data_IF_333262781384
#
_entry.id   IF_333262781384
#
_cell.length_a   1.000
_cell.length_b   1.000
_cell.length_c   1.000
_cell.angle_alpha   90.00
_cell.angle_beta   90.00
_cell.angle_gamma   90.00
#
_symmetry.space_group_name_H-M   'P 1'
#
loop_
_entity.id
_entity.type
_entity.pdbx_description
1 polymer ?
#
# COMPACT_ATOMS: atom_id res chain seq x y z
N UNK A 1 -5.82 9.01 5.60
CA UNK A 1 -6.55 8.11 4.95
C UNK A 1 -6.10 6.15 5.32
N UNK A 2 -4.70 5.92 5.25
CA UNK A 2 -4.22 4.53 4.66
C UNK A 2 -3.99 4.84 6.08
N UNK A 3 -3.34 4.44 7.36
CA UNK A 3 -3.24 4.05 8.54
C UNK A 3 -4.81 4.08 8.88
N UNK A 4 -5.34 4.76 9.63
CA UNK A 4 -5.97 4.41 10.18
C UNK A 4 -7.43 3.25 9.63
N UNK A 5 -7.27 3.50 8.12
CA UNK A 5 -8.44 2.07 7.58
C UNK A 5 -7.91 0.79 7.65
N UNK A 6 -6.29 1.16 7.27
CA UNK A 6 -5.60 -0.30 7.94
C UNK A 6 -5.78 -0.67 9.15
N UNK A 7 -5.73 0.00 10.71
CA UNK A 7 -6.29 -0.28 11.43
C UNK A 7 -7.41 -1.04 12.10
N UNK A 8 -8.37 -0.54 11.34
CA UNK A 8 -9.81 -0.79 10.87
C UNK A 8 -9.71 -2.18 10.51
N UNK A 9 -9.40 -2.23 9.32
CA UNK A 9 -9.56 -3.62 8.21
C UNK A 9 -8.49 -4.74 9.10
N UNK A 10 -7.64 -4.66 9.78
CA UNK A 10 -6.31 -5.71 10.98
C UNK A 10 -7.75 -5.65 12.18
N UNK A 11 -8.26 -5.01 12.57
CA UNK A 11 -9.12 -4.91 13.77
C UNK A 11 -10.41 -6.19 13.53
N UNK A 12 -10.74 -5.96 12.29
CA UNK A 12 -11.96 -6.74 11.79
C UNK A 12 -11.46 -7.82 10.95
N UNK A 13 -10.41 -7.93 10.21
CA UNK A 13 -9.98 -9.21 10.22
C UNK A 13 -9.55 -10.11 10.88
N UNK A 14 -8.59 -9.59 11.72
CA UNK A 14 -8.43 -10.29 13.40
C UNK A 14 -9.76 -11.04 14.15
N UNK A 15 -10.20 -10.20 14.68
CA UNK A 15 -12.11 -10.44 14.53
C UNK A 15 -12.83 -11.92 13.58
N UNK A 16 -12.57 -11.54 12.74
CA UNK A 16 -13.29 -12.07 11.15
C UNK A 16 -12.55 -13.97 11.33
N UNK A 17 -11.56 -13.36 11.65
CA UNK A 17 -10.37 -14.75 11.79
C UNK A 17 -10.72 -15.85 13.03
N UNK A 18 -10.31 -14.57 13.84
CA UNK A 18 -10.45 -15.59 15.11
C UNK A 18 -11.27 -16.02 16.43
N UNK A 19 -12.48 -15.44 15.61
CA UNK A 19 -13.49 -15.65 16.79
C UNK A 19 -14.55 -15.58 15.84
N UNK A 20 -14.76 -15.39 14.78
CA UNK A 20 -16.06 -15.36 13.66
C UNK A 20 -16.08 -16.89 13.35
N UNK A 21 -14.90 -17.08 12.40
CA UNK A 21 -14.76 -18.43 11.38
C UNK A 21 -14.03 -19.77 12.02
N UNK A 22 -12.97 -19.07 12.47
CA UNK A 22 -11.86 -20.02 12.98
C UNK A 22 -12.22 -20.82 14.03
N UNK A 23 -13.45 -19.49 15.24
CA UNK A 23 -13.02 -20.05 16.59
C UNK A 23 -11.80 -20.50 17.19
N UNK A 24 -10.67 -19.42 17.29
CA UNK A 24 -9.55 -20.02 18.12
C UNK A 24 -9.57 -20.00 19.48
N UNK A 25 -9.70 -21.57 20.19
CA UNK A 25 -9.36 -21.66 21.82
C UNK A 25 -7.91 -21.02 22.04
N UNK A 26 -8.30 -20.51 22.73
CA UNK A 26 -7.23 -19.02 23.68
C UNK A 26 -6.24 -19.79 24.71
N UNK A 27 -6.54 -21.34 24.66
CA UNK A 27 -6.14 -21.77 26.06
C UNK A 27 -4.24 -21.56 24.92
N UNK A 28 -3.53 -21.14 26.25
CA UNK A 28 -2.00 -20.33 25.90
C UNK A 28 -1.34 -21.96 25.44
N UNK A 29 -0.69 -21.88 24.54
CA UNK A 29 0.26 -22.50 23.85
C UNK A 29 1.46 -22.75 24.35
N UNK A 30 1.48 -23.99 25.21
CA UNK A 30 2.55 -24.21 26.44
C UNK A 30 3.93 -24.31 25.74
N UNK A 31 4.41 -23.82 25.91
CA UNK A 31 6.15 -23.56 25.78
C UNK A 31 6.43 -22.44 24.47
N UNK A 32 4.97 -21.56 24.40
CA UNK A 32 5.54 -20.69 23.47
C UNK A 32 6.06 -19.74 23.38
N UNK A 33 6.02 -19.15 24.92
CA UNK A 33 6.80 -17.99 25.61
C UNK A 33 8.54 -18.30 25.28
N UNK A 34 8.46 -19.84 25.86
CA UNK A 34 9.75 -20.26 26.13
C UNK A 34 10.46 -19.93 24.87
N UNK A 35 9.91 -20.74 23.23
CA UNK A 35 10.46 -20.44 22.05
C UNK A 35 10.34 -18.97 21.62
N UNK A 36 10.20 -18.31 22.05
CA UNK A 36 10.18 -17.02 21.58
C UNK A 36 11.23 -16.10 22.41
N UNK A 37 11.33 -16.08 23.62
CA UNK A 37 12.62 -16.25 24.52
C UNK A 37 13.58 -16.48 23.96
N UNK A 38 13.38 -18.06 23.75
CA UNK A 38 14.89 -18.48 23.41
C UNK A 38 15.22 -17.70 22.05
N UNK A 39 14.35 -17.50 20.97
CA UNK A 39 14.67 -16.86 19.66
C UNK A 39 14.95 -15.25 19.74
N UNK A 40 14.54 -15.01 20.63
CA UNK A 40 14.75 -13.34 20.97
C UNK A 40 16.18 -13.55 21.55
N UNK A 41 16.67 -14.63 22.08
CA UNK A 41 17.90 -14.73 23.26
C UNK A 41 18.94 -14.97 21.79
N UNK A 42 18.91 -15.63 21.06
CA UNK A 42 19.68 -16.58 19.99
C UNK A 42 20.06 -15.16 18.69
N UNK A 43 19.04 -14.06 18.43
CA UNK A 43 19.37 -13.03 17.61
C UNK A 43 21.02 -12.03 18.39
N UNK A 44 20.97 -12.16 19.84
CA UNK A 44 21.91 -11.59 20.52
C UNK A 44 21.45 -9.76 20.27
N UNK A 45 22.52 -8.87 20.19
CA UNK A 45 22.72 -7.73 20.37
C UNK A 45 22.94 -7.45 19.13
N UNK A 46 22.08 -6.25 18.66
CA UNK A 46 21.96 -5.53 17.31
C UNK A 46 23.47 -5.29 16.61
N UNK A 47 23.72 -5.78 15.86
CA UNK A 47 25.04 -5.23 15.10
C UNK A 47 25.12 -4.08 14.42
N UNK A 48 26.66 -3.23 14.18
CA UNK A 48 26.79 -2.07 13.76
C UNK A 48 25.83 -1.74 12.50
N UNK A 49 25.89 -2.74 11.57
CA UNK A 49 25.16 -3.17 10.40
C UNK A 49 23.44 -2.04 10.58
N UNK A 50 22.63 -3.37 11.94
CA UNK A 50 21.46 -2.71 11.90
C UNK A 50 21.43 -1.57 12.82
N UNK A 51 22.28 -0.68 13.35
CA UNK A 51 21.97 -0.02 13.83
C UNK A 51 22.41 1.34 13.10
N UNK A 52 23.20 1.42 12.20
CA UNK A 52 23.15 1.62 10.98
C UNK A 52 21.63 1.97 9.89
N UNK A 53 21.16 0.95 9.44
CA UNK A 53 20.01 0.69 9.00
C UNK A 53 19.42 1.27 9.70
N UNK A 54 18.81 1.17 10.80
CA UNK A 54 17.78 1.57 12.11
C UNK A 54 17.47 3.14 11.90
N UNK A 55 19.15 3.61 11.99
CA UNK A 55 19.19 4.78 12.06
C UNK A 55 18.88 5.88 10.92
N UNK A 56 18.97 5.14 9.70
CA UNK A 56 18.41 5.62 8.12
C UNK A 56 17.22 5.57 8.30
N UNK A 57 16.56 4.53 8.93
CA UNK A 57 15.20 4.09 8.81
C UNK A 57 14.66 5.32 9.44
N UNK A 58 14.66 5.35 10.96
CA UNK A 58 13.95 6.60 11.98
C UNK A 58 14.06 7.77 10.91
N UNK A 59 15.33 8.20 10.54
CA UNK A 59 15.58 9.39 10.24
C UNK A 59 14.33 9.93 9.21
N UNK A 60 14.87 8.78 7.88
CA UNK A 60 14.05 8.93 6.77
C UNK A 60 12.24 8.93 7.33
N UNK A 61 11.80 7.91 7.66
CA UNK A 61 10.57 8.09 8.60
C UNK A 61 9.80 9.49 9.24
N UNK A 62 10.97 10.24 9.88
CA UNK A 62 10.88 11.59 10.89
C UNK A 62 10.87 12.38 9.69
N UNK A 63 11.54 12.79 8.78
CA UNK A 63 12.08 13.18 7.81
C UNK A 63 10.19 13.06 6.78
N UNK A 64 9.72 11.94 6.62
CA UNK A 64 8.35 11.92 6.09
C UNK A 64 7.11 12.72 6.78
N UNK A 65 6.89 11.83 7.95
CA UNK A 65 6.05 12.47 8.66
C UNK A 65 6.49 14.08 9.51
N UNK A 66 7.45 14.62 9.23
CA UNK A 66 7.71 16.08 9.78
C UNK A 66 8.00 16.78 8.72
N UNK A 67 7.64 16.42 7.24
CA UNK A 67 7.96 17.35 5.69
C UNK A 67 7.17 18.53 5.64
N UNK A 68 6.24 18.35 5.74
CA UNK A 68 4.85 19.15 5.80
C UNK A 68 4.65 20.24 7.00
N UNK A 69 5.48 20.09 8.33
CA UNK A 69 5.92 20.85 9.36
C UNK A 69 7.32 21.64 8.90
N UNK A 70 8.05 20.47 8.27
CA UNK A 70 9.71 21.78 8.27
C UNK A 70 9.31 22.61 6.82
N UNK A 71 8.58 22.17 5.98
CA UNK A 71 8.55 22.85 4.91
C UNK A 71 7.83 24.26 4.62
N UNK A 72 6.78 24.43 5.90
CA UNK A 72 6.10 25.56 6.51
C UNK A 72 6.41 26.17 7.44
N UNK A 73 7.81 26.13 7.94
CA UNK A 73 8.38 27.07 8.83
C UNK A 73 9.30 27.90 8.50
N UNK A 74 8.99 29.28 8.31
CA UNK A 74 9.75 29.96 7.38
C UNK A 74 11.15 30.51 7.85
N UNK A 75 11.05 30.13 9.58
CA UNK A 75 12.68 30.38 10.05
C UNK A 75 13.53 29.19 9.38
N UNK A 76 12.76 28.02 9.39
CA UNK A 76 14.06 26.99 8.99
C UNK A 76 14.20 27.05 7.64
N UNK A 77 13.42 27.54 6.53
CA UNK A 77 13.37 27.42 5.20
C UNK A 77 14.24 28.63 5.12
N UNK A 78 14.19 29.97 5.73
CA UNK A 78 14.64 30.74 5.66
C UNK A 78 16.64 30.45 6.02
N UNK A 79 16.87 29.59 6.45
CA UNK A 79 18.14 29.54 7.17
C UNK A 79 18.79 28.03 6.61
N UNK A 80 17.70 27.71 5.57
CA UNK A 80 17.60 26.39 4.77
C UNK A 80 16.85 26.10 3.37
N UNK A 81 17.36 27.06 2.58
CA UNK A 81 16.16 27.54 1.48
C UNK A 81 16.04 26.03 0.24
N UNK A 82 17.14 24.97 0.69
CA UNK A 82 16.84 23.82 -0.36
C UNK A 82 15.57 23.01 0.73
N UNK A 83 15.50 22.83 1.89
CA UNK A 83 13.92 22.28 2.59
C UNK A 83 12.68 23.12 2.20
N UNK A 84 12.39 24.49 1.66
CA UNK A 84 11.71 24.79 1.27
C UNK A 84 10.82 23.66 -0.16
N UNK A 85 11.83 23.06 -0.80
CA UNK A 85 11.36 22.11 -1.50
C UNK A 85 11.44 20.98 -1.71
N UNK A 86 11.38 20.23 -0.14
CA UNK A 86 11.84 19.09 0.19
C UNK A 86 10.78 18.37 -0.65
N UNK A 87 10.63 17.03 -1.26
CA UNK A 87 9.78 16.16 -1.81
C UNK A 87 10.08 14.97 -1.07
N UNK A 88 9.07 13.76 -1.11
CA UNK A 88 9.14 12.38 -0.52
C UNK A 88 10.33 11.56 -1.59
N UNK A 89 10.08 11.89 -2.74
CA UNK A 89 11.52 11.57 -3.33
C UNK A 89 12.78 11.83 -3.20
N UNK A 90 13.11 13.18 -3.04
CA UNK A 90 14.36 13.10 -2.24
C UNK A 90 14.53 13.13 -1.09
N UNK A 91 13.71 12.68 0.37
CA UNK A 91 14.37 11.97 1.19
C UNK A 91 14.39 10.58 0.91
N UNK A 92 13.72 9.92 0.04
CA UNK A 92 14.21 8.31 -0.32
C UNK A 92 15.11 7.92 -0.96
N UNK A 93 15.36 9.37 -1.51
CA UNK A 93 16.67 9.22 -3.16
C UNK A 93 18.32 9.62 -1.65
N UNK A 94 17.71 10.58 -0.54
CA UNK A 94 18.97 10.93 0.24
C UNK A 94 19.27 9.83 1.21
N UNK A 95 17.60 8.67 1.52
CA UNK A 95 17.85 7.29 2.20
C UNK A 95 18.96 6.57 1.71
N UNK A 96 18.63 6.47 0.35
CA UNK A 96 19.33 5.24 -0.71
C UNK A 96 20.67 5.84 -0.49
N UNK A 97 21.03 7.05 -1.05
CA UNK A 97 22.63 7.30 -1.02
C UNK A 97 23.32 7.46 0.31
N UNK A 98 22.91 7.44 1.83
CA UNK A 98 23.04 7.34 3.11
C UNK A 98 23.36 5.75 3.08
N UNK A 99 22.54 5.05 3.16
CA UNK A 99 23.41 3.67 3.25
C UNK A 99 24.06 3.21 2.01
N UNK A 100 24.33 3.35 1.06
CA UNK A 100 25.67 3.30 0.37
C UNK A 100 27.19 3.64 0.62
N UNK A 101 26.37 5.10 1.59
CA UNK A 101 28.07 5.61 1.89
C UNK A 101 28.41 5.43 3.06
N UNK A 102 27.38 5.36 4.01
CA UNK A 102 27.56 4.80 5.67
C UNK A 102 28.70 3.57 5.34
N UNK A 103 29.38 3.53 6.03
CA UNK A 103 30.72 2.34 6.58
C UNK A 103 30.28 1.20 7.59
N UNK A 104 30.13 0.24 7.42
CA UNK A 104 29.75 -0.76 8.67
C UNK A 104 30.92 -1.08 9.04
N UNK A 105 31.92 -1.33 8.65
CA UNK A 105 33.34 -1.44 8.75
C UNK A 105 34.00 -0.96 7.55
N UNK A 106 34.73 0.02 8.44
CA UNK A 106 35.69 1.10 7.46
C UNK A 106 37.01 0.52 6.96
N UNK A 107 37.43 -0.56 7.60
CA UNK A 107 39.00 -1.33 7.46
C UNK A 107 38.53 -2.21 6.67
N UNK A 108 37.07 -2.96 6.59
CA UNK A 108 37.15 -3.45 5.23
C UNK A 108 36.62 -3.62 4.15
N UNK A 109 36.09 -1.80 4.11
CA UNK A 109 35.58 -1.16 2.89
C UNK A 109 33.81 -2.11 3.41
N UNK A 110 33.22 -2.23 3.91
CA UNK A 110 31.96 -2.98 4.28
C UNK A 110 31.05 -1.45 4.30
N UNK A 111 29.77 -1.64 3.40
CA UNK A 111 28.92 -0.41 4.09
C UNK A 111 28.06 -0.84 4.17
N UNK A 112 26.96 -0.02 4.58
CA UNK A 112 25.36 -0.43 5.24
C UNK A 112 24.63 -1.40 4.00
N UNK A 113 25.19 -0.83 2.34
CA UNK A 113 24.32 -1.49 0.96
C UNK A 113 25.01 -1.78 0.51
N UNK A 114 25.58 -2.87 -0.60
CA UNK A 114 26.68 -2.55 -1.67
C UNK A 114 25.92 -2.65 -2.81
N UNK A 115 26.41 -2.61 -3.87
CA UNK A 115 25.84 -2.27 -5.67
C UNK A 115 24.81 -3.42 -6.00
N UNK A 116 25.35 -4.61 -5.94
CA UNK A 116 24.87 -6.01 -6.11
C UNK A 116 23.43 -5.75 -5.61
N UNK A 117 23.19 -5.50 -3.83
CA UNK A 117 21.93 -5.58 -3.51
C UNK A 117 20.34 -4.50 -4.35
N UNK A 118 21.50 -3.63 -5.22
CA UNK A 118 20.57 -2.53 -6.06
C UNK A 118 20.09 -3.48 -7.10
N UNK A 119 19.80 -4.76 -7.14
CA UNK A 119 20.03 -5.69 -8.39
C UNK A 119 18.31 -6.51 -8.06
N UNK A 120 18.10 -6.06 -6.46
CA UNK A 120 16.87 -6.87 -6.02
C UNK A 120 15.84 -5.73 -5.93
N UNK A 121 16.51 -4.53 -6.15
CA UNK A 121 15.16 -3.49 -6.33
C UNK A 121 14.29 -4.14 -7.90
N UNK A 122 12.43 -3.60 -7.69
CA UNK A 122 11.85 -4.41 -8.27
C UNK A 122 11.66 -3.06 -9.59
N UNK A 123 12.75 -3.00 -10.34
CA UNK A 123 12.58 -2.32 -11.81
C UNK A 123 11.73 -2.45 -12.35
N UNK A 124 11.46 -3.66 -12.62
CA UNK A 124 9.74 -3.49 -13.23
C UNK A 124 8.50 -2.94 -12.98
N UNK A 125 8.36 -2.32 -11.26
CA UNK A 125 7.69 -1.19 -10.49
C UNK A 125 7.44 -0.45 -11.60
N UNK A 126 8.82 0.30 -11.72
CA UNK A 126 9.16 1.82 -12.06
C UNK A 126 8.60 1.38 -13.66
N UNK A 127 8.82 0.86 -14.07
CA UNK A 127 8.86 0.67 -15.44
C UNK A 127 7.24 0.73 -16.05
N UNK A 128 6.65 0.16 -15.22
CA UNK A 128 5.39 -0.26 -15.16
C UNK A 128 4.36 1.13 -14.84
N UNK A 129 4.68 1.78 -13.40
CA UNK A 129 4.36 3.04 -13.17
C UNK A 129 4.52 3.90 -14.27
N UNK A 130 5.72 3.98 -14.76
CA UNK A 130 5.86 4.75 -16.08
C UNK A 130 5.29 4.88 -17.27
N UNK A 131 4.79 3.44 -17.77
CA UNK A 131 3.92 2.81 -18.58
C UNK A 131 2.31 3.18 -18.26
N UNK A 132 1.71 2.88 -17.45
CA UNK A 132 0.64 3.52 -16.71
C UNK A 132 0.32 4.83 -16.62
N UNK A 133 1.46 6.07 -16.12
CA UNK A 133 1.13 7.30 -16.49
C UNK A 133 1.27 7.90 -18.00
N UNK A 134 2.19 6.93 -18.60
CA UNK A 134 2.08 7.26 -20.22
C UNK A 134 0.86 7.11 -21.26
N UNK A 135 0.58 5.64 -20.65
CA UNK A 135 -1.17 5.35 -20.83
C UNK A 135 -2.05 6.01 -20.73
N UNK A 136 -2.06 7.00 -19.15
CA UNK A 136 -3.23 7.52 -18.90
C UNK A 136 -3.55 9.17 -20.20
N UNK A 137 -2.08 9.74 -19.88
CA UNK A 137 -1.90 10.66 -20.83
C UNK A 137 -1.98 10.25 -22.56
N UNK A 138 -2.23 9.06 -22.83
CA UNK A 138 -2.06 8.66 -24.52
C UNK A 138 -4.17 8.54 -24.46
N UNK A 139 -4.44 7.99 -23.47
CA UNK A 139 -5.97 7.78 -23.25
C UNK A 139 -6.71 9.19 -23.48
N UNK A 140 -6.33 10.16 -22.44
CA UNK A 140 -6.65 11.66 -22.62
C UNK A 140 -6.18 12.56 -23.89
N UNK A 141 -5.25 12.22 -24.33
CA UNK A 141 -5.05 12.72 -25.79
C UNK A 141 -5.63 12.40 -26.86
N UNK A 142 -6.09 11.23 -26.39
CA UNK A 142 -6.56 10.53 -28.11
C UNK A 142 -8.51 10.58 -27.72
N UNK A 143 -9.11 11.26 -26.48
CA UNK A 143 -10.28 11.45 -26.36
C UNK A 143 -10.86 10.29 -25.86
N UNK A 144 -10.48 9.15 -25.93
CA UNK A 144 -10.78 8.17 -25.06
C UNK A 144 -11.12 7.87 -23.96
N UNK A 145 -10.83 9.13 -22.66
CA UNK A 145 -11.48 9.24 -21.64
C UNK A 145 -12.98 9.80 -21.76
N UNK A 146 -13.19 10.84 -22.23
CA UNK A 146 -14.32 11.33 -22.93
C UNK A 146 -15.38 10.42 -23.11
N UNK A 147 -15.00 9.71 -23.97
CA UNK A 147 -15.70 8.26 -24.91
C UNK A 147 -16.08 7.74 -23.65
N UNK A 148 -15.05 7.10 -22.54
CA UNK A 148 -15.70 5.84 -21.74
C UNK A 148 -16.77 6.89 -20.80
N UNK A 149 -16.21 8.33 -20.12
CA UNK A 149 -17.04 8.77 -19.73
C UNK A 149 -18.57 9.05 -19.93
N UNK A 150 -18.90 9.42 -21.33
CA UNK A 150 -19.93 9.47 -22.08
C UNK A 150 -20.77 7.89 -21.84
N UNK A 151 -20.18 7.06 -22.10
CA UNK A 151 -20.92 5.54 -21.78
C UNK A 151 -21.32 5.34 -20.75
N UNK A 152 -20.19 5.85 -19.33
CA UNK A 152 -21.29 5.69 -18.03
C UNK A 152 -21.73 6.62 -17.35
N UNK A 153 -21.58 7.54 -18.17
CA UNK A 153 -22.53 9.09 -17.62
C UNK A 153 -24.10 8.46 -18.55
N UNK A 154 -24.00 7.31 -19.27
CA UNK A 154 -25.05 6.97 -20.19
C UNK A 154 -26.38 5.83 -18.89
N UNK A 155 -25.22 5.37 -18.19
CA UNK A 155 -25.85 4.14 -16.85
C UNK A 155 -26.91 5.01 -16.24
N UNK A 156 -27.35 6.21 -16.57
CA UNK A 156 -28.28 6.63 -15.66
C UNK A 156 -27.49 7.24 -14.57
N UNK A 157 -27.09 8.48 -13.72
CA UNK A 157 -26.15 9.07 -13.18
C UNK A 157 -26.03 8.79 -11.66
N UNK A 158 -25.21 7.64 -11.47
CA UNK A 158 -25.04 6.94 -10.07
C UNK A 158 -24.43 7.99 -9.16
N UNK A 159 -25.24 7.63 -8.10
CA UNK A 159 -24.49 8.36 -7.32
C UNK A 159 -23.14 8.47 -6.76
N UNK A 160 -22.15 9.10 -6.67
CA UNK A 160 -20.38 8.81 -6.74
C UNK A 160 -20.53 7.71 -5.28
N UNK A 161 -20.99 7.25 -4.69
CA UNK A 161 -21.28 6.49 -3.63
C UNK A 161 -21.22 4.90 -4.62
N UNK A 162 -22.62 4.73 -5.21
CA UNK A 162 -22.12 3.82 -5.70
C UNK A 162 -21.07 3.41 -7.21
N UNK A 163 -20.83 4.68 -7.58
CA UNK A 163 -20.02 4.47 -8.12
C UNK A 163 -18.19 3.94 -7.26
N UNK A 164 -18.12 4.45 -6.26
CA UNK A 164 -17.09 3.80 -5.61
C UNK A 164 -17.23 2.14 -4.68
N UNK A 165 -18.49 2.00 -4.60
CA UNK A 165 -18.85 0.70 -4.11
C UNK A 165 -18.61 -0.48 -5.42
N UNK A 166 -18.81 -0.38 -6.75
CA UNK A 166 -18.90 -0.72 -8.22
C UNK A 166 -17.49 -0.87 -8.25
N UNK A 167 -16.56 0.41 -8.29
CA UNK A 167 -15.15 -0.09 -8.62
C UNK A 167 -14.63 -0.27 -6.99
N UNK A 168 -14.83 -0.57 -6.12
CA UNK A 168 -14.09 -1.21 -5.07
C UNK A 168 -13.75 -2.82 -5.18
N UNK A 169 -15.64 -3.08 -5.60
CA UNK A 169 -16.03 -4.58 -5.54
C UNK A 169 -15.06 -5.24 -6.74
N UNK A 170 -15.12 -4.91 -8.43
CA UNK A 170 -14.49 -4.66 -9.79
C UNK A 170 -12.96 -5.09 -8.93
N UNK A 171 -12.36 -3.92 -8.20
CA UNK A 171 -10.80 -4.22 -8.12
C UNK A 171 -10.29 -5.23 -7.46
N UNK A 172 -11.21 -5.65 -5.88
CA UNK A 172 -10.71 -6.64 -4.71
C UNK A 172 -11.26 -8.10 -5.90
N UNK A 173 -12.14 -8.36 -6.97
CA UNK A 173 -12.62 -9.06 -7.37
C UNK A 173 -11.10 -9.80 -8.36
N UNK A 174 -10.43 -8.66 -9.42
CA UNK A 174 -9.21 -8.81 -10.12
C UNK A 174 -8.14 -9.23 -9.50
N UNK A 175 -8.30 -8.17 -8.47
CA UNK A 175 -6.49 -8.56 -7.50
C UNK A 175 -6.52 -9.99 -6.98
N UNK A 176 -7.90 -10.66 -6.99
CA UNK A 176 -7.70 -12.08 -6.23
C UNK A 176 -6.64 -12.87 -7.59
N UNK A 177 -7.08 -12.64 -8.95
CA UNK A 177 -6.91 -13.65 -9.88
C UNK A 177 -5.80 -13.20 -10.89
N UNK A 178 -5.25 -11.82 -10.45
CA UNK A 178 -3.96 -10.69 -10.85
C UNK A 178 -3.11 -9.99 -9.87
N UNK A 179 -2.03 -9.46 -10.07
CA UNK A 179 -1.03 -9.28 -9.28
C UNK A 179 -1.67 -7.50 -8.40
N UNK A 180 -1.27 -7.03 -7.39
CA UNK A 180 -1.66 -6.33 -6.92
C UNK A 180 -1.86 -5.04 -7.72
N UNK A 181 -0.48 -4.78 -8.00
CA UNK A 181 0.25 -4.13 -9.00
C UNK A 181 -0.06 -4.02 -10.36
N UNK A 182 -0.43 -5.03 -10.65
CA UNK A 182 -0.53 -4.75 -12.17
C UNK A 182 -2.07 -4.68 -11.79
N UNK A 183 -3.06 -4.87 -11.49
CA UNK A 183 -4.21 -4.51 -11.09
C UNK A 183 -4.37 -3.03 -10.84
N UNK A 184 -3.68 -2.64 -10.03
CA UNK A 184 -3.56 -1.18 -10.08
C UNK A 184 -3.41 -0.27 -11.44
N UNK A 185 -2.12 -0.97 -11.60
CA UNK A 185 -1.74 -0.31 -13.17
C UNK A 185 -2.48 -0.03 -14.31
N UNK A 186 -2.87 -0.75 -14.68
CA UNK A 186 -3.86 -1.19 -15.74
C UNK A 186 -5.38 -0.31 -15.22
N UNK A 187 -5.91 -0.20 -14.31
CA UNK A 187 -7.12 0.10 -13.61
C UNK A 187 -7.07 1.73 -13.52
N UNK A 188 -6.43 2.70 -12.97
CA UNK A 188 -6.15 3.65 -12.47
C UNK A 188 -5.91 4.66 -13.36
N UNK A 189 -5.21 4.54 -14.74
CA UNK A 189 -5.54 5.03 -15.80
C UNK A 189 -7.35 5.40 -16.33
N UNK A 190 -7.64 3.97 -16.07
CA UNK A 190 -9.18 3.81 -16.89
C UNK A 190 -10.07 4.99 -16.02
N UNK A 191 -9.73 4.39 -14.73
CA UNK A 191 -10.51 5.01 -13.69
C UNK A 191 -10.49 6.52 -13.59
N UNK A 192 -9.26 7.16 -13.72
CA UNK A 192 -8.72 8.52 -14.08
C UNK A 192 -9.53 9.10 -14.91
N UNK A 193 -9.65 8.57 -16.20
CA UNK A 193 -10.67 9.00 -17.29
C UNK A 193 -12.06 8.76 -17.17
N UNK A 194 -12.16 7.89 -16.51
CA UNK A 194 -13.75 7.88 -15.88
C UNK A 194 -14.63 9.12 -15.48
N UNK A 195 -13.34 9.46 -13.76
CA UNK A 195 -13.37 10.60 -13.14
C UNK A 195 -13.27 12.10 -13.71
N UNK A 196 -12.77 11.91 -14.70
CA UNK A 196 -12.41 13.42 -15.91
C UNK A 196 -13.97 13.28 -16.30
N UNK A 197 -14.14 12.37 -17.60
CA UNK A 197 -15.32 12.02 -18.18
C UNK A 197 -16.93 12.40 -17.05
N UNK A 198 -16.72 12.01 -16.35
CA UNK A 198 -17.59 12.24 -15.75
C UNK A 198 -17.88 13.54 -14.17
N UNK A 199 -16.84 13.85 -14.68
CA UNK A 199 -16.63 15.57 -13.96
C UNK A 199 -16.35 15.17 -11.95
N UNK A 200 -16.02 14.48 -12.16
CA UNK A 200 -16.04 14.10 -10.46
C UNK A 200 -14.47 13.76 -10.13
N UNK A 201 -14.23 14.36 -8.67
CA UNK A 201 -12.58 14.77 -8.20
C UNK A 201 -11.69 12.84 -8.44
N UNK A 202 -10.57 12.80 -9.08
CA UNK A 202 -10.17 11.68 -9.37
C UNK A 202 -9.64 10.39 -8.35
N UNK A 203 -9.42 11.88 -7.19
CA UNK A 203 -8.74 11.10 -5.81
C UNK A 203 -10.03 10.08 -5.47
N UNK A 204 -11.36 10.40 -5.30
CA UNK A 204 -12.61 9.49 -4.87
C UNK A 204 -12.61 8.15 -5.30
N UNK A 205 -12.21 8.08 -6.80
CA UNK A 205 -12.10 6.57 -6.97
C UNK A 205 -10.63 6.05 -7.07
N UNK A 206 -9.20 6.51 -7.62
CA UNK A 206 -8.53 6.15 -7.19
C UNK A 206 -7.53 5.80 -5.89
N UNK A 207 -8.19 6.37 -4.91
CA UNK A 207 -7.93 5.92 -3.56
C UNK A 207 -8.10 4.91 -3.40
N UNK A 208 -9.84 5.08 -3.24
CA UNK A 208 -10.26 3.31 -2.62
C UNK A 208 -9.79 2.21 -3.93
N UNK A 209 -9.95 2.39 -5.13
CA UNK A 209 -9.10 1.64 -5.61
C UNK A 209 -7.89 1.08 -5.94
N UNK A 210 -7.11 1.37 -4.88
CA UNK A 210 -5.65 1.63 -4.54
C UNK A 210 -5.49 0.42 -3.61
N UNK A 211 -6.61 0.97 -2.60
CA UNK A 211 -6.82 0.07 -1.21
C UNK A 211 -7.94 -0.88 -1.52
N UNK A 212 -8.12 -0.97 -2.36
CA UNK A 212 -9.11 -1.98 -3.15
C UNK A 212 -7.72 -3.09 -3.11
N UNK A 213 -7.00 -2.74 -4.23
CA UNK A 213 -6.54 -3.44 -5.15
C UNK A 213 -5.36 -4.00 -4.32
N UNK A 214 -4.80 -3.64 -2.85
CA UNK A 214 -4.49 -4.47 -1.85
C UNK A 214 -5.12 -5.41 -0.75
N UNK A 215 -6.76 -5.66 -0.81
CA UNK A 215 -7.25 -6.73 -0.19
C UNK A 215 -7.53 -7.92 -1.18
N UNK A 216 -6.84 -8.52 -1.25
CA UNK A 216 -6.35 -10.19 -2.22
C UNK A 216 -6.25 -10.63 -1.05
N UNK A 217 -7.69 -11.88 -0.77
CA UNK A 217 -7.54 -12.51 0.58
C UNK A 217 -8.14 -13.77 0.43
N UNK A 218 -9.02 -14.47 -0.81
CA UNK A 218 -9.31 -15.65 -1.00
C UNK A 218 -8.21 -16.60 -1.63
N UNK A 219 -7.49 -16.61 -2.40
CA UNK A 219 -6.64 -17.12 -3.65
C UNK A 219 -4.62 -17.31 -3.04
N UNK A 220 -4.47 -18.43 -3.14
CA UNK A 220 -2.67 -18.21 -2.63
C UNK A 220 -1.95 -17.69 -3.56
N UNK A 221 -2.28 -17.58 -4.81
CA UNK A 221 -1.36 -16.78 -5.70
C UNK A 221 -1.92 -15.55 -5.94
N UNK A 222 -2.73 -14.98 -5.22
CA UNK A 222 -3.22 -13.75 -5.30
C UNK A 222 -1.89 -12.80 -4.56
N UNK A 223 -0.83 -13.34 -3.51
CA UNK A 223 -0.18 -12.33 -3.03
C UNK A 223 1.12 -13.16 -2.53
N UNK A 224 2.44 -13.02 -2.56
CA UNK A 224 3.24 -13.79 -1.72
C UNK A 224 2.81 -14.00 -0.35
N UNK A 225 2.59 -13.33 0.77
CA UNK A 225 1.68 -13.93 1.89
C UNK A 225 1.27 -14.99 1.93
N UNK A 226 0.04 -14.43 1.07
CA UNK A 226 -1.30 -16.01 0.91
C UNK A 226 -0.15 -17.76 0.74
N UNK A 227 0.62 -17.14 -0.70
CA UNK A 227 1.67 -18.80 -1.34
C UNK A 227 2.46 -19.33 -0.17
N UNK A 228 2.54 -18.16 0.74
CA UNK A 228 3.88 -18.64 2.17
C UNK A 228 3.27 -19.37 3.25
N UNK A 229 1.89 -18.82 3.46
CA UNK A 229 0.70 -19.70 4.33
C UNK A 229 0.36 -21.06 3.52
N UNK A 230 -0.06 -20.77 2.71
CA UNK A 230 -1.06 -22.09 1.82
C UNK A 230 0.63 -23.44 1.60
N UNK A 231 1.82 -22.82 1.75
CA UNK A 231 3.10 -23.53 1.67
C UNK A 231 2.93 -24.44 2.89
N UNK A 232 2.48 -24.00 3.70
CA UNK A 232 2.72 -24.66 4.80
C UNK A 232 2.11 -26.20 5.13
N UNK A 233 1.52 -25.94 4.54
CA UNK A 233 0.43 -27.63 4.07
C UNK A 233 -0.83 -27.60 5.20
N UNK A 234 -0.88 -26.45 5.91
CA UNK A 234 -1.67 -26.47 7.36
C UNK A 234 -3.22 -25.92 7.19
N UNK A 235 -2.99 -25.44 5.56
CA UNK A 235 -4.11 -24.13 5.41
C UNK A 235 -4.77 -25.06 3.91
N UNK A 236 -6.26 -25.24 3.57
CA UNK A 236 -6.64 -25.88 2.47
C UNK A 236 -7.29 -24.76 1.87
N UNK A 237 -6.90 -24.52 0.47
CA UNK A 237 -7.74 -23.70 -0.45
C UNK A 237 -8.61 -23.28 -0.40
N UNK A 238 -9.94 -23.89 0.22
CA UNK A 238 -11.78 -24.60 0.62
C UNK A 238 -11.45 -23.20 1.67
N UNK A 239 -10.43 -23.09 2.57
CA UNK A 239 -10.22 -22.53 4.00
C UNK A 239 -10.18 -20.84 3.53
N UNK A 240 -8.95 -20.51 3.17
CA UNK A 240 -8.79 -19.90 2.26
C UNK A 240 -10.02 -18.70 1.62
N UNK A 241 -10.83 -19.44 0.76
CA UNK A 241 -11.45 -19.03 -0.33
C UNK A 241 -12.75 -18.57 0.74
N UNK A 242 -13.24 -19.64 1.88
CA UNK A 242 -14.16 -19.32 2.60
C UNK A 242 -13.86 -17.70 3.48
N UNK A 243 -12.66 -17.94 3.94
CA UNK A 243 -12.82 -16.63 4.95
C UNK A 243 -12.12 -15.61 3.71
N UNK A 244 -11.44 -15.49 2.74
CA UNK A 244 -11.27 -14.23 1.98
C UNK A 244 -12.92 -13.67 1.03
N UNK A 245 -14.00 -14.46 0.77
CA UNK A 245 -14.96 -13.90 0.15
C UNK A 245 -15.65 -13.10 1.86
N UNK A 246 -15.45 -13.52 3.04
CA UNK A 246 -15.73 -12.35 3.87
C UNK A 246 -15.27 -11.33 3.95
N UNK A 247 -13.96 -11.49 3.64
CA UNK A 247 -12.59 -10.25 4.06
C UNK A 247 -13.29 -9.06 2.77
N UNK A 248 -13.61 -9.81 1.78
CA UNK A 248 -13.79 -9.00 0.29
C UNK A 248 -15.13 -8.20 0.13
N UNK A 249 -16.08 -8.60 1.30
CA UNK A 249 -17.73 -8.27 1.32
C UNK A 249 -17.16 -7.28 2.73
N UNK A 250 -16.55 -7.28 3.37
CA UNK A 250 -15.96 -6.23 4.32
C UNK A 250 -15.50 -5.34 3.62
N UNK A 251 -14.42 -5.49 2.65
CA UNK A 251 -13.85 -4.44 2.00
C UNK A 251 -13.97 -3.68 1.18
N UNK A 252 -15.57 -4.73 0.51
CA UNK A 252 -16.29 -3.68 -0.62
C UNK A 252 -17.78 -2.44 0.38
N UNK A 253 -17.65 -3.31 1.60
CA UNK A 253 -18.55 -1.93 2.55
C UNK A 253 -17.48 -1.13 3.21
N UNK A 254 -17.04 -1.77 3.57
CA UNK A 254 -15.55 -0.52 4.99
C UNK A 254 -15.11 0.51 4.03
N UNK A 255 -14.61 0.19 2.74
CA UNK A 255 -13.77 0.89 1.90
C UNK A 255 -14.20 2.24 1.74
N UNK A 256 -15.49 1.83 0.85
CA UNK A 256 -16.32 2.89 0.09
C UNK A 256 -17.16 3.83 1.64
N UNK A 257 -17.45 3.25 2.58
CA UNK A 257 -17.93 4.02 3.63
C UNK A 257 -16.88 5.03 4.60
N UNK A 258 -15.93 3.98 4.58
CA UNK A 258 -14.55 4.89 5.29
C UNK A 258 -14.23 6.38 4.18
N UNK A 259 -13.93 5.88 2.80
CA UNK A 259 -13.63 7.47 2.18
C UNK A 259 -14.65 8.45 2.24
N UNK A 260 -15.89 7.53 2.24
CA UNK A 260 -16.75 8.94 2.18
C UNK A 260 -17.09 9.57 3.33
N UNK A 261 -16.69 9.25 4.35
CA UNK A 261 -17.44 9.72 5.78
C UNK A 261 -16.33 10.73 6.01
N UNK A 262 -14.54 9.86 5.95
CA UNK A 262 -13.18 10.34 6.13
C UNK A 262 -12.41 11.33 5.41
N UNK A 263 -12.85 10.70 4.17
CA UNK A 263 -11.67 11.30 2.65
C UNK A 263 -12.36 12.30 2.41
N UNK A 264 -13.95 12.62 2.53
CA UNK A 264 -14.41 14.26 2.58
C UNK A 264 -13.54 15.10 3.14
N UNK A 265 -13.30 14.82 4.55
CA UNK A 265 -12.27 15.79 5.36
C UNK A 265 -11.09 15.84 4.98
N UNK A 266 -10.26 14.39 4.78
CA UNK A 266 -8.86 14.79 4.69
C UNK A 266 -8.35 14.75 3.10
N UNK A 267 -9.28 14.98 2.38
CA UNK A 267 -9.02 14.94 0.06
C UNK A 267 -9.28 16.24 0.02
N UNK A 268 -9.66 17.02 0.58
CA UNK A 268 -10.43 18.27 0.40
C UNK A 268 -11.62 18.63 -0.43
N UNK A 269 -12.80 17.38 -0.30
CA UNK A 269 -13.68 17.63 -1.27
C UNK A 269 -14.87 19.02 -0.51
N UNK A 270 -14.66 20.03 -0.86
CA UNK A 270 -15.84 20.97 -0.79
C UNK A 270 -15.87 21.24 -2.55
#
# INVERSE_FOLDING_TARGET
>A
LGVPLATLLLAIAWWVLTRWLFRLDTSSVEGGRQLIGQQLAALGSMSRGEVIVLGVFLTTAAMWIGRGLLVRWDWFVGRFPAIGNLNDAMIALGAALALFLIPVDRKRGIFARDWPSASHVPWGVLLLFGGGLSLAEAMTRSGLTEWIGGLVGQLGGLPQAALVVVTVGLVILLTEITSNLATTAALVPILYGVAMGLDVQPMGLLVPAAIAASCAFMLPVATPPNAIVFGSGRVTIGQMVRAGIWLNVVGVVVIPVFVQLVGAWLLGAR
#
